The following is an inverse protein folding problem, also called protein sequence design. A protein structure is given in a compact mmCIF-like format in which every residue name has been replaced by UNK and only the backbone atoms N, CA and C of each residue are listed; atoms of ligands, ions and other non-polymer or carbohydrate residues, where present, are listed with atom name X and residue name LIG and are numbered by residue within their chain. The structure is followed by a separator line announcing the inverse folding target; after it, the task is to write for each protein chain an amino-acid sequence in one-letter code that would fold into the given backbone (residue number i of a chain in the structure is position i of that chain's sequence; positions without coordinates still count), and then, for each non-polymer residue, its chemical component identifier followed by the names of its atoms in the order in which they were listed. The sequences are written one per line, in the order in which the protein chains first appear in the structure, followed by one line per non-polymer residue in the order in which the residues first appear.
data_IF_353623967773
#
_entry.id   IF_353623967773
#
_cell.length_a   1.000
_cell.length_b   1.000
_cell.length_c   1.000
_cell.angle_alpha   90.00
_cell.angle_beta   90.00
_cell.angle_gamma   90.00
#
_symmetry.space_group_name_H-M   'P 1'
#
loop_
_entity.id
_entity.type
_entity.pdbx_description
1 polymer ?
#
# COMPACT_ATOMS: atom_id res chain seq x y z
N UNK A 1 25.48 14.33 -11.26
CA UNK A 1 24.04 14.51 -11.51
C UNK A 1 24.07 12.55 -11.26
N UNK A 2 23.98 12.31 -10.19
CA UNK A 2 23.24 10.15 -9.88
C UNK A 2 21.87 10.45 -10.84
N UNK A 3 22.02 9.68 -11.96
CA UNK A 3 20.75 9.13 -12.86
C UNK A 3 20.24 8.19 -11.71
N UNK A 4 19.30 8.02 -11.16
CA UNK A 4 18.73 6.88 -10.27
C UNK A 4 18.54 6.56 -11.28
N UNK A 5 18.73 5.44 -11.50
CA UNK A 5 17.97 4.24 -13.00
C UNK A 5 16.63 3.18 -12.13
N UNK A 6 16.26 3.68 -11.05
CA UNK A 6 15.24 2.94 -10.04
C UNK A 6 13.96 3.41 -10.41
N UNK A 7 13.00 3.30 -10.73
CA UNK A 7 11.88 4.43 -10.67
C UNK A 7 11.82 4.11 -9.37
N UNK A 8 11.07 5.18 -9.11
CA UNK A 8 10.32 5.75 -7.49
C UNK A 8 9.28 4.47 -6.65
N UNK A 9 9.16 4.23 -5.97
CA UNK A 9 8.36 3.21 -5.63
C UNK A 9 6.88 3.39 -5.94
N UNK A 10 5.73 2.78 -6.88
CA UNK A 10 4.71 3.44 -7.14
C UNK A 10 4.10 4.17 -6.23
N UNK A 11 4.27 4.16 -5.03
CA UNK A 11 3.89 4.53 -4.03
C UNK A 11 4.36 6.10 -3.47
N UNK A 12 5.88 6.00 -3.87
CA UNK A 12 6.40 7.59 -3.04
C UNK A 12 5.64 8.09 -4.27
N UNK A 13 5.72 8.02 -5.61
CA UNK A 13 5.07 8.98 -6.71
C UNK A 13 3.91 9.18 -6.42
N UNK A 14 3.04 8.55 -5.66
CA UNK A 14 1.57 8.52 -5.09
C UNK A 14 1.46 9.82 -4.29
N UNK A 15 2.31 10.02 -3.14
CA UNK A 15 2.79 10.93 -2.33
C UNK A 15 2.98 11.63 -2.66
N UNK A 16 3.73 12.05 -3.66
CA UNK A 16 4.44 13.56 -4.10
C UNK A 16 3.63 13.68 -4.86
N UNK A 17 2.75 13.06 -5.70
CA UNK A 17 1.37 13.91 -6.07
C UNK A 17 0.55 14.21 -5.32
N UNK A 18 0.28 13.36 -4.07
CA UNK A 18 -1.20 14.02 -3.38
C UNK A 18 -0.19 15.24 -2.26
N UNK A 19 0.84 15.32 -2.10
CA UNK A 19 1.70 16.71 -1.43
C UNK A 19 1.45 17.92 -2.47
N UNK A 20 1.87 17.41 -3.86
CA UNK A 20 1.62 18.53 -4.75
C UNK A 20 0.38 19.06 -4.94
N UNK A 21 -0.72 18.36 -5.05
CA UNK A 21 -2.18 18.71 -5.00
C UNK A 21 -3.13 19.52 -3.30
N UNK A 22 -2.16 18.96 -2.44
CA UNK A 22 -2.54 19.52 -1.35
C UNK A 22 -1.57 21.50 -0.81
N UNK A 23 -0.38 21.91 -1.67
CA UNK A 23 0.22 22.90 -1.85
C UNK A 23 -0.51 23.76 -2.90
N UNK A 24 -0.85 22.83 -4.03
CA UNK A 24 -1.54 23.40 -5.03
C UNK A 24 -2.74 24.08 -5.09
N UNK A 25 -3.55 23.62 -4.45
CA UNK A 25 -4.47 23.88 -4.76
C UNK A 25 -5.39 25.01 -3.62
N UNK A 26 -4.81 25.09 -2.27
CA UNK A 26 -4.61 26.46 -1.58
C UNK A 26 -3.93 27.20 -1.98
N UNK A 27 -2.85 27.32 -2.66
CA UNK A 27 -2.17 28.08 -3.53
C UNK A 27 -2.95 28.97 -4.66
N UNK A 28 -3.57 28.27 -5.14
CA UNK A 28 -4.40 28.80 -6.12
C UNK A 28 -6.17 29.41 -5.86
N UNK A 29 -6.34 28.83 -4.73
CA UNK A 29 -7.14 29.76 -3.86
C UNK A 29 -7.13 31.23 -3.43
N UNK A 30 -5.83 30.85 -2.89
CA UNK A 30 -5.00 32.47 -1.83
C UNK A 30 -4.96 33.08 -3.27
N UNK A 31 -3.87 32.55 -4.88
CA UNK A 31 -3.88 33.57 -5.43
C UNK A 31 -5.00 34.23 -6.55
N UNK A 32 -6.28 33.40 -6.34
CA UNK A 32 -7.41 33.90 -6.81
C UNK A 32 -8.25 34.88 -6.25
N UNK A 33 -7.66 34.49 -5.20
CA UNK A 33 -8.22 35.86 -3.77
C UNK A 33 -7.55 37.05 -3.91
N UNK A 34 -6.44 36.75 -4.01
CA UNK A 34 -5.24 38.12 -4.39
C UNK A 34 -5.71 39.07 -5.76
N UNK A 35 -5.87 38.26 -6.50
CA UNK A 35 -5.86 38.92 -8.05
C UNK A 35 -7.80 39.03 -8.11
N UNK A 36 -8.62 38.84 -7.61
CA UNK A 36 -9.48 39.23 -7.92
C UNK A 36 -10.26 40.19 -6.53
N UNK A 37 -9.42 40.65 -5.76
CA UNK A 37 -9.49 41.44 -5.03
C UNK A 37 -10.26 42.93 -4.93
N UNK A 38 -10.17 43.44 -5.70
CA UNK A 38 -10.93 44.21 -6.52
C UNK A 38 -12.14 44.42 -7.06
N UNK A 39 -12.63 43.11 -7.56
CA UNK A 39 -13.27 43.37 -8.52
C UNK A 39 -15.10 42.15 -7.97
N UNK A 40 -14.78 40.98 -7.08
CA UNK A 40 -16.15 40.29 -6.53
C UNK A 40 -16.01 40.40 -5.16
N UNK A 41 -17.11 40.73 -4.46
CA UNK A 41 -17.09 40.01 -3.26
C UNK A 41 -17.50 38.67 -2.94
N UNK A 42 -16.48 38.08 -3.30
CA UNK A 42 -16.49 36.53 -3.33
C UNK A 42 -16.38 36.01 -1.91
N UNK A 43 -17.66 35.71 -1.20
CA UNK A 43 -17.68 35.04 0.73
C UNK A 43 -16.52 33.82 -0.21
N UNK A 44 -15.69 33.59 0.54
CA UNK A 44 -14.91 32.92 0.56
C UNK A 44 -15.21 31.07 0.17
N UNK A 45 -16.73 30.94 0.65
CA UNK A 45 -17.60 29.63 1.07
C UNK A 45 -17.80 29.14 -0.61
N UNK A 46 -18.16 30.59 -1.28
CA UNK A 46 -18.36 30.69 -3.13
C UNK A 46 -17.08 29.39 -4.05
N UNK A 47 -16.24 29.96 -3.42
CA UNK A 47 -14.83 29.33 -4.14
C UNK A 47 -14.52 28.22 -3.72
N UNK A 48 -14.56 28.39 -2.57
CA UNK A 48 -14.24 27.08 -1.68
C UNK A 48 -15.20 25.46 -2.25
N UNK A 49 -16.38 25.34 -2.49
CA UNK A 49 -17.13 24.76 -3.18
C UNK A 49 -16.63 23.91 -4.74
N UNK A 50 -16.81 25.03 -5.54
CA UNK A 50 -16.13 24.52 -6.70
C UNK A 50 -14.67 24.17 -6.72
N UNK A 51 -13.72 24.67 -6.05
CA UNK A 51 -12.77 23.88 -5.84
C UNK A 51 -12.42 22.68 -5.12
N UNK A 52 -13.49 22.37 -4.15
CA UNK A 52 -13.75 20.98 -3.62
C UNK A 52 -14.08 20.62 -4.51
N UNK A 53 -15.08 20.32 -5.37
CA UNK A 53 -15.65 19.74 -6.70
C UNK A 53 -14.68 19.57 -7.14
N UNK A 54 -13.36 20.02 -8.32
CA UNK A 54 -12.53 19.59 -8.21
C UNK A 54 -11.35 18.84 -8.29
N UNK A 55 -11.39 19.43 -6.72
CA UNK A 55 -10.26 18.37 -6.15
C UNK A 55 -11.10 16.82 -6.31
N UNK A 56 -11.97 16.69 -5.89
CA UNK A 56 -12.61 15.12 -5.58
C UNK A 56 -12.69 14.69 -7.09
N UNK A 57 -13.31 15.64 -8.08
CA UNK A 57 -13.56 14.86 -9.58
C UNK A 57 -12.12 14.65 -10.34
N UNK A 58 -10.89 15.66 -9.68
CA UNK A 58 -9.69 14.87 -10.39
C UNK A 58 -9.28 13.68 -9.41
N UNK A 59 -9.16 13.71 -7.64
CA UNK A 59 -8.91 12.37 -7.18
C UNK A 59 -9.90 11.22 -7.13
N UNK A 60 -11.18 11.31 -8.18
CA UNK A 60 -11.94 10.29 -8.54
C UNK A 60 -11.59 9.82 -10.01
N UNK A 61 -10.82 10.59 -10.27
CA UNK A 61 -10.62 9.91 -11.81
C UNK A 61 -9.10 9.69 -11.79
N UNK A 62 -8.12 10.11 -10.79
CA UNK A 62 -7.03 8.57 -10.62
C UNK A 62 -7.29 7.55 -10.51
N UNK A 63 -6.36 6.58 -11.25
CA UNK A 63 -6.67 5.11 -10.88
C UNK A 63 -6.23 4.94 -10.15
N UNK A 64 -4.97 5.43 -9.62
CA UNK A 64 -4.68 5.02 -7.98
C UNK A 64 -5.24 5.02 -6.75
N UNK A 65 -6.35 5.94 -6.97
CA UNK A 65 -7.44 6.00 -5.83
C UNK A 65 -8.63 4.87 -5.48
N UNK A 66 -8.64 4.90 -6.88
CA UNK A 66 -10.31 3.90 -6.85
C UNK A 66 -9.00 2.37 -6.58
N UNK A 67 -7.59 1.94 -7.43
CA UNK A 67 -7.26 0.83 -6.49
C UNK A 67 -7.06 0.97 -4.98
N UNK A 68 -6.79 2.19 -4.09
CA UNK A 68 -6.39 1.86 -3.12
C UNK A 68 -7.97 1.75 -2.49
N UNK A 69 -8.74 2.08 -2.43
CA UNK A 69 -10.38 2.22 -2.55
C UNK A 69 -10.86 0.68 -2.73
N UNK A 70 -9.96 -0.27 -3.35
CA UNK A 70 -10.69 -1.22 -4.12
C UNK A 70 -9.58 -2.17 -2.86
N UNK A 71 -8.80 -1.77 -2.77
CA UNK A 71 -7.51 -2.73 -1.98
C UNK A 71 -8.21 -2.58 -0.15
N UNK A 72 -8.50 -1.46 0.22
CA UNK A 72 -9.25 -1.35 1.62
C UNK A 72 -10.29 -2.51 1.82
N UNK A 73 -11.17 -2.86 0.79
CA UNK A 73 -12.18 -3.76 0.76
C UNK A 73 -11.65 -5.19 0.89
N UNK A 74 -10.42 -5.14 0.15
CA UNK A 74 -9.41 -6.78 0.15
C UNK A 74 -9.31 -6.59 1.09
N UNK A 75 -8.11 -5.86 1.67
CA UNK A 75 -7.43 -5.51 3.19
C UNK A 75 -8.10 -6.42 4.28
N UNK A 76 -9.49 -6.42 4.28
CA UNK A 76 -9.86 -7.33 5.24
C UNK A 76 -10.09 -8.90 5.22
N UNK A 77 -10.32 -9.31 4.34
CA UNK A 77 -9.64 -10.70 3.46
C UNK A 77 -8.31 -11.23 3.93
N UNK A 78 -7.39 -10.24 3.02
CA UNK A 78 -6.34 -10.55 3.61
C UNK A 78 -5.34 -10.46 4.90
N UNK A 79 -5.77 -9.63 5.37
CA UNK A 79 -5.25 -9.35 7.23
C UNK A 79 -6.08 -10.67 7.66
N UNK A 80 -6.89 -11.54 7.62
CA UNK A 80 -7.53 -12.83 7.65
C UNK A 80 -6.75 -13.61 7.26
N UNK A 81 -6.48 -14.11 6.51
CA UNK A 81 -5.60 -15.49 5.89
C UNK A 81 -4.07 -14.96 6.13
N UNK A 82 -3.33 -13.45 6.20
CA UNK A 82 -2.01 -13.14 7.08
C UNK A 82 -2.10 -13.97 8.01
N UNK A 83 -3.16 -13.61 9.00
CA UNK A 83 -3.57 -14.04 10.45
C UNK A 83 -3.43 -15.22 10.53
N UNK A 84 -4.06 -15.99 9.74
CA UNK A 84 -4.39 -17.48 9.76
C UNK A 84 -3.04 -17.58 10.03
N UNK A 85 -2.26 -17.47 8.60
CA UNK A 85 0.03 -17.65 8.49
C UNK A 85 0.29 -17.67 9.22
N UNK A 86 0.53 -16.34 10.06
CA UNK A 86 0.97 -16.23 11.24
C UNK A 86 0.79 -17.46 12.68
N UNK A 87 -0.60 -17.46 12.88
CA UNK A 87 -0.73 -18.56 13.27
C UNK A 87 -0.51 -19.42 13.41
N UNK A 88 -0.68 -20.42 12.22
CA UNK A 88 0.11 -21.73 11.59
C UNK A 88 1.46 -21.46 12.05
N UNK A 89 2.36 -20.32 11.71
CA UNK A 89 3.81 -20.43 11.68
C UNK A 89 4.14 -20.73 13.40
N UNK A 90 3.27 -20.12 14.03
CA UNK A 90 3.20 -20.17 15.56
C UNK A 90 2.97 -20.89 16.46
N UNK A 91 2.40 -21.71 15.27
CA UNK A 91 1.81 -23.05 16.16
C UNK A 91 3.21 -24.00 15.93
N UNK A 92 3.62 -24.12 14.71
CA UNK A 92 4.43 -24.79 14.09
C UNK A 92 6.05 -24.76 15.08
N UNK A 93 6.35 -23.48 15.26
CA UNK A 93 7.22 -23.36 16.59
C UNK A 93 7.02 -23.90 17.22
N UNK A 94 5.90 -24.08 18.41
CA UNK A 94 5.83 -24.22 19.13
C UNK A 94 5.81 -26.20 19.11
N UNK A 95 5.45 -26.54 18.42
CA UNK A 95 5.55 -27.60 17.81
C UNK A 95 6.83 -28.77 17.37
N UNK A 96 7.92 -27.51 17.48
CA UNK A 96 9.41 -27.96 17.59
C UNK A 96 9.75 -28.32 15.80
N UNK A 97 8.69 -27.86 14.67
CA UNK A 97 9.08 -27.90 13.39
C UNK A 97 10.02 -27.22 12.92
N UNK A 98 10.94 -27.73 12.46
CA UNK A 98 12.59 -26.78 11.62
C UNK A 98 12.31 -26.62 10.44
N UNK A 99 11.38 -27.28 9.72
CA UNK A 99 11.20 -26.83 8.12
C UNK A 99 9.74 -26.94 7.92
N UNK A 100 9.52 -25.49 7.52
CA UNK A 100 8.48 -24.89 7.34
C UNK A 100 7.71 -24.71 5.59
N UNK A 101 6.43 -24.99 5.42
CA UNK A 101 6.19 -25.07 4.25
C UNK A 101 4.67 -24.12 4.55
N UNK A 102 5.00 -23.07 3.77
CA UNK A 102 3.45 -22.02 4.10
C UNK A 102 2.60 -22.20 2.51
N UNK A 103 1.28 -22.07 3.03
CA UNK A 103 0.49 -21.85 1.73
C UNK A 103 0.53 -20.35 1.40
N UNK A 104 0.46 -20.13 -0.39
CA UNK A 104 0.34 -18.64 -0.95
C UNK A 104 -1.16 -18.23 -0.78
N UNK A 105 -0.98 -17.05 -0.22
CA UNK A 105 -2.07 -16.19 -0.28
C UNK A 105 -3.05 -15.79 -1.54
N UNK A 106 -4.30 -16.41 -1.13
CA UNK A 106 -5.26 -16.05 -2.33
C UNK A 106 -5.55 -15.39 -3.03
N UNK A 107 -5.25 -13.73 -2.60
CA UNK A 107 -5.85 -12.74 -3.16
C UNK A 107 -4.92 -11.78 -2.73
N UNK A 108 -3.61 -11.29 -2.77
CA UNK A 108 -3.11 -9.96 -2.10
C UNK A 108 -3.53 -9.06 -2.83
N UNK A 109 -3.60 -8.06 -1.98
CA UNK A 109 -4.05 -6.24 -2.61
C UNK A 109 -3.06 -5.82 -3.13
N UNK A 110 -3.35 -5.33 -4.78
CA UNK A 110 -2.39 -4.76 -5.38
C UNK A 110 -1.04 -3.71 -4.92
N UNK A 111 -1.88 -2.88 -3.94
CA UNK A 111 -1.17 -1.85 -3.39
C UNK A 111 0.08 -1.67 -2.52
N UNK A 112 -0.80 -2.71 -1.51
CA UNK A 112 0.02 -3.07 -0.55
C UNK A 112 0.83 -4.20 0.15
N UNK A 113 0.37 -5.42 -0.84
CA UNK A 113 0.92 -6.45 -0.58
C UNK A 113 2.77 -6.40 -1.39
N UNK A 114 3.39 -6.68 -0.36
CA UNK A 114 5.02 -7.23 -0.72
C UNK A 114 5.26 -8.30 -0.29
N UNK A 115 5.72 -9.24 -1.39
CA UNK A 115 6.15 -10.58 -1.40
C UNK A 115 7.38 -10.65 -0.12
N UNK A 116 6.75 -11.59 0.76
CA UNK A 116 7.16 -11.56 2.29
C UNK A 116 7.72 -12.68 2.19
N UNK A 117 7.35 -14.50 1.70
CA UNK A 117 7.78 -15.70 1.28
C UNK A 117 8.00 -15.93 0.12
N UNK A 118 9.17 -16.75 -0.44
CA UNK A 118 8.92 -16.94 -1.65
C UNK A 118 9.51 -18.64 -1.76
N UNK A 119 8.91 -19.08 -2.77
CA UNK A 119 9.10 -20.78 -2.93
C UNK A 119 10.11 -21.11 -2.82
N UNK A 120 11.59 -20.49 -3.34
CA UNK A 120 12.62 -20.79 -3.59
C UNK A 120 13.23 -20.94 -1.81
N UNK A 121 13.53 -21.92 -1.30
CA UNK A 121 14.09 -21.67 0.16
C UNK A 121 15.10 -21.08 0.41
N UNK A 122 15.98 -21.19 -0.47
CA UNK A 122 17.05 -19.99 -0.30
C UNK A 122 17.24 -18.34 -0.81
N UNK A 123 16.15 -18.26 -0.96
CA UNK A 123 15.62 -16.85 -1.13
C UNK A 123 16.00 -15.74 0.15
N UNK A 124 16.84 -14.94 -0.46
CA UNK A 124 16.58 -13.56 0.57
C UNK A 124 15.22 -13.17 1.65
N UNK A 125 14.56 -13.29 0.69
CA UNK A 125 13.23 -13.02 1.19
C UNK A 125 12.98 -13.90 2.36
N UNK A 126 12.96 -15.11 2.56
CA UNK A 126 13.00 -16.07 3.20
C UNK A 126 13.56 -16.26 4.76
N UNK A 127 14.74 -15.49 4.76
CA UNK A 127 15.44 -15.19 5.85
C UNK A 127 15.52 -14.44 7.02
N UNK A 128 14.42 -13.76 6.91
CA UNK A 128 13.88 -13.05 7.69
C UNK A 128 12.97 -13.47 8.62
N UNK A 129 12.25 -14.08 7.55
CA UNK A 129 10.67 -15.08 8.72
C UNK A 129 11.70 -15.84 9.36
N UNK A 130 12.80 -16.69 8.13
CA UNK A 130 13.55 -17.89 9.33
C UNK A 130 14.41 -17.44 10.13
N UNK A 131 14.86 -16.50 10.50
CA UNK A 131 15.43 -16.03 11.56
C UNK A 131 14.79 -15.22 13.00
N UNK A 132 13.88 -15.13 12.41
CA UNK A 132 12.48 -14.57 13.40
C UNK A 132 12.24 -15.63 14.34
N UNK A 133 11.54 -16.48 13.30
CA UNK A 133 10.70 -17.84 13.88
C UNK A 133 12.04 -18.73 14.45
N UNK A 134 13.17 -18.73 14.11
CA UNK A 134 14.31 -19.73 14.35
C UNK A 134 14.12 -20.82 13.33
N UNK A 135 13.43 -21.34 12.73
CA UNK A 135 13.62 -21.96 11.35
C UNK A 135 14.35 -22.57 10.82
N UNK A 136 14.98 -24.16 10.42
CA UNK A 136 15.89 -24.36 9.55
C UNK A 136 15.71 -23.70 8.14
N UNK A 137 14.65 -24.00 7.54
CA UNK A 137 13.65 -23.54 6.26
C UNK A 137 12.11 -23.24 6.54
N UNK A 138 12.03 -21.94 5.59
CA UNK A 138 10.87 -21.69 5.36
C UNK A 138 10.68 -21.56 3.62
N UNK A 139 9.27 -22.16 3.36
CA UNK A 139 9.32 -21.25 2.11
C UNK A 139 7.93 -21.56 1.91
N UNK A 140 7.61 -20.87 0.24
CA UNK A 140 6.02 -21.13 0.04
C UNK A 140 5.94 -22.45 -0.72
N UNK A 141 4.48 -22.88 -0.62
CA UNK A 141 4.49 -24.27 -1.45
C UNK A 141 2.81 -24.77 -0.94
N UNK A 142 2.14 -24.95 -1.85
CA UNK A 142 0.97 -26.22 -1.60
C UNK A 142 1.45 -27.03 -0.46
N UNK A 143 0.37 -26.72 0.60
CA UNK A 143 0.74 -27.65 2.05
C UNK A 143 0.56 -29.10 1.42
N UNK A 144 1.60 -29.66 1.26
CA UNK A 144 1.40 -30.98 1.00
C UNK A 144 2.02 -31.48 2.21
N UNK A 145 0.87 -31.75 3.45
CA UNK A 145 0.84 -31.68 5.16
C UNK A 145 1.98 -32.96 5.00
N UNK A 146 3.00 -32.98 5.53
CA UNK A 146 3.68 -33.81 5.51
C UNK A 146 3.70 -34.09 7.59
N UNK A 147 2.72 -35.18 8.10
CA UNK A 147 2.74 -35.97 9.13
C UNK A 147 1.76 -34.97 9.92
#
# INVERSE_FOLDING_TARGET
FLINRYPLPERAESVVYLLFLLGWYPSFIILGHFLVRDRIQCDGRRLILPAAALLLINLAGTPNVFEAYKDMYRGYRYSQEMQKRLDTIQAAKNQGVTDMVVASLSHPPRTLFATDIATDPHNFRNECTRAYYQFKSIRLGDTVSPY
#
